data_IF_122126475179
#
_entry.id   IF_122126475179
#
_cell.length_a   1.000
_cell.length_b   1.000
_cell.length_c   1.000
_cell.angle_alpha   90.00
_cell.angle_beta   90.00
_cell.angle_gamma   90.00
#
_symmetry.space_group_name_H-M   'P 1'
#
loop_
_entity.id
_entity.type
_entity.pdbx_description
1 polymer ?
#
# COMPACT_ATOMS: atom_id res chain seq x y z
N UNK A 1 20.86 -75.87 -62.29
CA UNK A 1 19.64 -75.03 -61.48
C UNK A 1 20.35 -74.22 -60.47
N UNK A 2 19.80 -72.88 -60.56
CA UNK A 2 20.20 -71.94 -60.00
C UNK A 2 19.01 -71.10 -59.52
N UNK A 3 18.89 -71.55 -57.88
CA UNK A 3 17.78 -70.28 -57.70
C UNK A 3 18.32 -68.76 -56.95
N UNK A 4 17.83 -68.03 -57.56
CA UNK A 4 17.84 -67.10 -57.23
C UNK A 4 16.81 -66.20 -56.01
N UNK A 5 17.18 -66.74 -54.88
CA UNK A 5 16.63 -65.80 -53.41
C UNK A 5 16.70 -64.31 -53.77
N UNK A 6 15.72 -63.46 -54.19
CA UNK A 6 15.29 -62.05 -54.15
C UNK A 6 15.50 -61.45 -52.69
N UNK A 7 16.16 -61.00 -51.91
CA UNK A 7 15.87 -60.44 -50.49
C UNK A 7 15.34 -59.10 -50.30
N UNK A 8 13.93 -59.04 -50.46
CA UNK A 8 13.20 -57.69 -50.34
C UNK A 8 13.57 -57.19 -48.89
N UNK A 9 14.59 -55.67 -49.02
CA UNK A 9 14.83 -55.03 -48.43
C UNK A 9 13.58 -53.78 -47.79
N UNK A 10 12.86 -54.17 -46.56
CA UNK A 10 11.70 -53.64 -46.67
C UNK A 10 12.26 -52.35 -45.87
N UNK A 11 12.46 -51.11 -46.30
CA UNK A 11 12.73 -50.19 -45.30
C UNK A 11 11.72 -49.11 -44.93
N UNK A 12 11.50 -50.20 -43.36
CA UNK A 12 10.67 -49.17 -42.66
C UNK A 12 10.93 -48.06 -42.27
N UNK A 13 10.12 -46.78 -42.87
CA UNK A 13 10.19 -45.48 -42.17
C UNK A 13 9.98 -45.32 -40.86
N UNK A 14 10.67 -45.97 -40.04
CA UNK A 14 10.17 -45.14 -38.55
C UNK A 14 9.73 -43.29 -38.96
N UNK A 15 8.79 -43.24 -39.06
CA UNK A 15 8.53 -41.96 -38.57
C UNK A 15 8.51 -41.27 -37.42
N UNK A 16 9.07 -41.17 -36.59
CA UNK A 16 9.31 -40.94 -35.47
C UNK A 16 8.47 -39.86 -35.38
N UNK A 17 7.35 -40.36 -34.37
CA UNK A 17 6.44 -39.91 -33.29
C UNK A 17 6.54 -38.77 -32.42
N UNK A 18 7.48 -37.59 -32.60
CA UNK A 18 7.90 -37.08 -31.97
C UNK A 18 6.65 -35.64 -31.31
N UNK A 19 6.78 -35.78 -29.82
CA UNK A 19 5.58 -35.06 -29.15
C UNK A 19 5.76 -33.58 -30.65
N UNK A 20 4.69 -32.57 -31.14
CA UNK A 20 4.70 -31.65 -31.78
C UNK A 20 5.37 -30.53 -30.78
N UNK A 21 5.58 -29.58 -31.55
CA UNK A 21 6.80 -28.64 -31.06
C UNK A 21 6.71 -27.29 -31.55
N UNK A 22 6.13 -26.24 -30.58
CA UNK A 22 6.41 -24.79 -31.13
C UNK A 22 6.99 -24.26 -31.80
N UNK A 23 7.54 -23.38 -33.55
CA UNK A 23 7.99 -23.26 -34.32
C UNK A 23 8.18 -21.40 -33.89
N UNK A 24 9.34 -20.70 -33.06
CA UNK A 24 9.52 -19.59 -32.85
C UNK A 24 9.89 -19.15 -34.48
N UNK A 25 10.38 -19.87 -35.23
CA UNK A 25 10.82 -19.16 -36.51
C UNK A 25 10.68 -18.09 -37.21
N UNK A 26 8.83 -17.72 -36.97
CA UNK A 26 8.27 -16.82 -37.71
C UNK A 26 6.77 -16.17 -37.01
N UNK A 27 6.55 -15.37 -37.00
CA UNK A 27 4.96 -15.31 -36.58
C UNK A 27 4.10 -16.05 -37.23
N UNK A 28 3.84 -16.40 -38.50
CA UNK A 28 3.00 -17.30 -39.21
C UNK A 28 3.91 -19.12 -38.68
N UNK A 29 4.56 -19.67 -38.64
CA UNK A 29 5.43 -20.71 -37.67
C UNK A 29 4.79 -20.57 -36.80
N UNK A 30 5.15 -19.92 -35.77
CA UNK A 30 4.61 -19.86 -34.46
C UNK A 30 3.13 -20.21 -34.13
N UNK A 31 2.38 -18.95 -34.77
CA UNK A 31 0.72 -19.39 -34.57
C UNK A 31 0.64 -20.62 -34.92
N UNK A 32 1.03 -21.28 -36.77
CA UNK A 32 0.48 -22.06 -37.07
C UNK A 32 1.18 -23.87 -36.58
N UNK A 33 2.17 -23.25 -35.53
CA UNK A 33 2.12 -24.53 -34.82
C UNK A 33 1.84 -24.40 -33.24
N UNK A 34 1.36 -23.53 -32.88
CA UNK A 34 0.67 -23.59 -31.56
C UNK A 34 -0.16 -24.28 -31.65
N UNK A 35 -1.57 -24.30 -33.10
CA UNK A 35 -2.88 -24.56 -33.27
C UNK A 35 -2.50 -25.77 -33.65
N UNK A 36 -1.52 -26.31 -34.31
CA UNK A 36 -1.24 -27.97 -34.60
C UNK A 36 -0.68 -28.62 -33.05
N UNK A 37 0.36 -28.10 -32.13
CA UNK A 37 -0.23 -28.58 -30.88
C UNK A 37 -1.15 -28.92 -29.92
N UNK A 38 -1.69 -27.39 -29.75
CA UNK A 38 -3.25 -27.64 -29.32
C UNK A 38 -3.93 -28.41 -29.83
N UNK A 39 -4.30 -28.92 -31.69
CA UNK A 39 -5.24 -29.88 -31.75
C UNK A 39 -4.73 -31.18 -31.51
N UNK A 40 -3.40 -31.66 -31.08
CA UNK A 40 -3.08 -33.25 -30.55
C UNK A 40 -3.17 -33.29 -29.28
N UNK A 41 -3.55 -32.59 -27.84
CA UNK A 41 -4.36 -32.57 -26.99
C UNK A 41 -5.48 -33.15 -26.64
N UNK A 42 -5.78 -33.47 -25.82
CA UNK A 42 -7.39 -33.88 -25.58
C UNK A 42 -7.85 -31.83 -25.05
N UNK A 43 -9.01 -32.55 -25.57
CA UNK A 43 -10.04 -31.39 -25.46
C UNK A 43 -10.11 -30.26 -24.87
N UNK A 44 -10.24 -31.37 -22.74
CA UNK A 44 -9.80 -30.72 -21.74
C UNK A 44 -8.79 -29.98 -21.50
N UNK A 45 -7.69 -30.47 -22.48
CA UNK A 45 -6.60 -29.68 -21.65
C UNK A 45 -5.93 -28.22 -23.10
N UNK A 46 -6.63 -28.57 -23.39
CA UNK A 46 -6.74 -27.43 -24.99
C UNK A 46 -6.61 -25.71 -24.14
N UNK A 47 -7.58 -25.67 -23.90
CA UNK A 47 -7.73 -23.76 -22.75
C UNK A 47 -6.57 -24.13 -21.78
N UNK A 48 -6.22 -25.12 -21.53
CA UNK A 48 -5.38 -24.51 -20.24
C UNK A 48 -3.44 -24.33 -21.19
N UNK A 49 -3.28 -25.19 -22.18
CA UNK A 49 -2.57 -24.96 -23.02
C UNK A 49 -2.47 -23.40 -23.62
N UNK A 50 -3.57 -23.16 -24.02
CA UNK A 50 -3.87 -21.57 -24.40
C UNK A 50 -3.69 -20.80 -23.66
N UNK A 51 -3.76 -21.14 -22.47
CA UNK A 51 -3.79 -19.76 -21.25
C UNK A 51 -2.17 -19.89 -20.97
N UNK A 52 -1.54 -21.09 -21.21
CA UNK A 52 -0.30 -21.09 -20.42
C UNK A 52 1.00 -20.75 -21.48
N UNK A 53 0.61 -21.04 -22.54
CA UNK A 53 1.47 -20.23 -23.39
C UNK A 53 1.41 -18.50 -23.71
N UNK A 54 -0.21 -18.03 -23.17
CA UNK A 54 -0.35 -16.27 -23.20
C UNK A 54 0.43 -16.37 -21.75
N UNK A 55 0.33 -17.02 -20.97
CA UNK A 55 1.09 -16.54 -19.67
C UNK A 55 2.50 -16.40 -20.01
N UNK A 56 2.95 -17.41 -20.78
CA UNK A 56 4.29 -17.16 -20.91
C UNK A 56 4.77 -15.75 -21.63
N UNK A 57 4.16 -15.91 -22.77
CA UNK A 57 4.00 -14.60 -23.42
C UNK A 57 4.12 -13.69 -23.20
N UNK A 58 3.42 -13.29 -21.97
CA UNK A 58 3.30 -12.09 -21.55
C UNK A 58 4.67 -11.84 -20.80
N UNK A 59 5.04 -12.92 -19.80
CA UNK A 59 6.00 -13.05 -18.61
C UNK A 59 7.39 -12.48 -19.57
N UNK A 60 7.55 -13.02 -20.99
CA UNK A 60 8.66 -12.86 -21.79
C UNK A 60 8.72 -11.23 -22.37
N UNK A 61 7.49 -10.89 -22.27
CA UNK A 61 7.78 -9.79 -23.29
C UNK A 61 8.51 -8.39 -21.58
N UNK A 62 9.45 -7.80 -21.96
CA UNK A 62 10.37 -6.82 -21.19
C UNK A 62 9.29 -5.11 -21.36
N UNK A 63 8.51 -5.17 -20.38
CA UNK A 63 7.36 -4.05 -20.31
C UNK A 63 8.53 -2.92 -20.03
N UNK A 64 9.32 -2.96 -19.43
CA UNK A 64 10.37 -2.04 -18.40
C UNK A 64 10.88 -1.42 -19.17
N UNK A 65 12.01 -2.73 -20.40
CA UNK A 65 12.77 -1.90 -21.63
C UNK A 65 11.61 -0.78 -22.15
N UNK A 66 10.71 -1.24 -22.78
CA UNK A 66 9.95 -0.44 -23.69
C UNK A 66 9.60 0.72 -22.84
N UNK A 67 9.35 1.03 -21.96
CA UNK A 67 8.82 2.16 -21.01
C UNK A 67 10.24 3.28 -20.91
N UNK A 68 11.57 2.65 -20.80
CA UNK A 68 13.17 3.02 -20.69
C UNK A 68 13.08 3.41 -21.86
N UNK A 69 12.23 3.17 -23.37
CA UNK A 69 12.89 3.21 -24.83
C UNK A 69 14.46 2.68 -24.98
N UNK A 70 14.98 1.25 -24.43
CA UNK A 70 15.51 0.71 -24.73
C UNK A 70 15.54 -0.29 -25.58
N UNK A 71 13.94 -0.97 -25.73
CA UNK A 71 13.32 -1.74 -27.12
C UNK A 71 12.31 -1.29 -27.02
N UNK A 72 11.32 -1.46 -28.52
CA UNK A 72 10.47 -1.01 -29.25
C UNK A 72 9.40 -2.13 -28.57
N UNK A 73 8.68 -1.56 -28.67
CA UNK A 73 7.10 -2.48 -28.76
C UNK A 73 6.43 -3.59 -29.73
N UNK A 74 7.55 -3.32 -31.00
CA UNK A 74 7.53 -3.90 -32.03
C UNK A 74 8.14 -5.15 -32.13
N UNK A 75 9.26 -5.43 -31.08
CA UNK A 75 10.17 -6.23 -30.68
C UNK A 75 9.79 -6.98 -30.11
N UNK A 76 9.18 -7.14 -29.33
CA UNK A 76 8.09 -7.67 -28.19
C UNK A 76 7.53 -9.29 -28.61
N UNK A 77 6.55 -9.37 -29.78
CA UNK A 77 6.59 -10.61 -30.14
C UNK A 77 7.31 -11.36 -30.80
N UNK A 78 8.45 -11.22 -30.64
CA UNK A 78 10.06 -11.82 -30.95
C UNK A 78 10.30 -12.57 -29.65
N UNK A 79 10.28 -11.72 -28.46
CA UNK A 79 10.82 -12.36 -27.35
C UNK A 79 9.97 -13.88 -26.85
N UNK A 80 8.57 -13.54 -27.03
CA UNK A 80 7.30 -15.00 -26.97
C UNK A 80 7.84 -15.62 -27.96
N UNK A 81 8.33 -15.71 -29.18
CA UNK A 81 8.52 -16.75 -29.80
C UNK A 81 9.95 -17.48 -29.57
N UNK A 82 10.75 -16.40 -29.32
CA UNK A 82 12.08 -17.05 -28.78
C UNK A 82 11.83 -18.01 -27.47
N UNK A 83 11.16 -17.19 -26.47
CA UNK A 83 10.95 -17.50 -25.29
C UNK A 83 10.24 -19.28 -25.20
N UNK A 84 9.55 -19.29 -26.15
CA UNK A 84 8.78 -20.95 -26.89
C UNK A 84 9.20 -21.95 -27.78
N UNK A 85 9.80 -21.29 -28.55
CA UNK A 85 10.38 -22.01 -29.43
C UNK A 85 11.02 -23.25 -29.01
N UNK A 86 10.83 -24.61 -29.76
CA UNK A 86 11.45 -26.14 -29.40
C UNK A 86 10.35 -26.46 -28.04
N UNK A 87 9.64 -26.09 -27.36
CA UNK A 87 8.86 -26.58 -26.70
C UNK A 87 7.57 -27.21 -27.24
N UNK A 88 7.39 -28.63 -26.13
CA UNK A 88 6.24 -29.09 -26.25
C UNK A 88 4.90 -28.58 -25.30
N UNK A 89 3.88 -28.86 -25.84
CA UNK A 89 2.51 -28.46 -24.50
C UNK A 89 2.81 -28.57 -23.24
N UNK A 90 3.99 -30.24 -23.09
CA UNK A 90 3.72 -30.55 -21.55
C UNK A 90 4.84 -29.81 -20.97
N UNK A 91 5.76 -29.39 -21.82
CA UNK A 91 7.17 -28.20 -21.08
C UNK A 91 6.59 -26.94 -20.54
N UNK A 92 5.63 -26.51 -22.11
CA UNK A 92 5.36 -24.92 -21.77
C UNK A 92 4.13 -25.12 -20.50
N UNK A 93 3.45 -26.19 -19.96
CA UNK A 93 2.64 -26.28 -18.83
C UNK A 93 3.22 -25.80 -17.92
N UNK A 94 4.15 -27.35 -17.67
CA UNK A 94 5.28 -27.14 -16.53
C UNK A 94 5.77 -26.17 -16.22
N UNK A 95 6.17 -25.08 -16.86
CA UNK A 95 6.91 -23.96 -17.29
C UNK A 95 5.78 -22.73 -16.54
N UNK A 96 4.81 -22.87 -16.79
CA UNK A 96 3.57 -22.25 -16.58
C UNK A 96 3.45 -22.03 -15.36
N UNK A 97 3.38 -23.56 -15.20
CA UNK A 97 2.53 -24.12 -13.39
C UNK A 97 4.07 -23.44 -12.32
N UNK A 98 4.93 -24.10 -12.64
CA UNK A 98 6.42 -23.14 -12.28
C UNK A 98 6.15 -21.60 -11.76
N UNK A 99 6.05 -21.13 -12.82
CA UNK A 99 6.30 -19.55 -12.37
C UNK A 99 5.19 -19.27 -12.19
N UNK A 100 4.09 -19.47 -12.12
CA UNK A 100 2.58 -19.00 -11.45
C UNK A 100 3.06 -19.42 -9.65
N UNK A 101 3.29 -20.59 -9.79
CA UNK A 101 3.81 -21.14 -7.88
C UNK A 101 4.91 -20.19 -8.09
N UNK A 102 5.84 -19.91 -7.90
CA UNK A 102 6.75 -18.91 -7.82
C UNK A 102 5.99 -17.29 -7.46
N UNK A 103 5.01 -16.72 -8.75
CA UNK A 103 5.02 -15.63 -8.25
C UNK A 103 4.26 -15.82 -7.28
N UNK A 104 3.12 -16.85 -6.27
CA UNK A 104 2.13 -16.74 -5.75
C UNK A 104 2.64 -16.92 -4.21
N UNK A 105 4.00 -17.60 -4.67
CA UNK A 105 4.91 -17.35 -3.12
C UNK A 105 5.65 -15.94 -2.98
N UNK A 106 5.95 -15.36 -3.93
CA UNK A 106 6.61 -14.18 -3.67
C UNK A 106 5.10 -13.12 -3.52
N UNK A 107 4.34 -13.31 -4.18
CA UNK A 107 3.10 -12.38 -3.68
C UNK A 107 2.63 -13.00 -1.87
N UNK A 108 2.51 -14.12 -1.71
CA UNK A 108 1.98 -14.28 -0.39
C UNK A 108 3.36 -13.84 0.52
N UNK A 109 4.29 -13.80 0.07
CA UNK A 109 5.62 -13.44 1.42
C UNK A 109 5.22 -11.67 1.29
N UNK A 110 5.21 -11.16 0.34
CA UNK A 110 4.84 -9.50 0.46
C UNK A 110 3.96 -9.32 1.37
N UNK A 111 2.91 -10.10 1.28
CA UNK A 111 1.24 -9.96 1.91
C UNK A 111 1.64 -10.35 3.30
N UNK A 112 2.42 -11.43 3.64
CA UNK A 112 2.62 -11.92 5.22
C UNK A 112 3.52 -10.47 5.69
N UNK A 113 4.57 -9.82 4.69
CA UNK A 113 5.56 -8.50 5.48
C UNK A 113 4.59 -7.44 5.62
N UNK A 114 3.85 -7.09 4.88
CA UNK A 114 2.82 -6.33 4.88
C UNK A 114 1.65 -6.23 6.24
N UNK A 115 1.09 -7.62 6.54
CA UNK A 115 0.50 -7.71 7.43
C UNK A 115 1.49 -7.26 8.90
N UNK A 116 2.70 -7.91 9.14
CA UNK A 116 3.75 -7.27 10.29
C UNK A 116 3.51 -6.64 10.19
N UNK A 117 4.07 -5.96 9.82
CA UNK A 117 4.31 -4.28 9.33
C UNK A 117 2.98 -3.59 9.62
N UNK A 118 2.02 -3.70 9.16
CA UNK A 118 0.56 -2.95 9.49
C UNK A 118 -0.13 -3.84 11.06
N UNK A 119 0.29 -4.27 11.30
CA UNK A 119 0.33 -5.13 12.96
C UNK A 119 1.19 -4.30 13.79
N UNK A 120 2.47 -4.23 13.62
CA UNK A 120 3.21 -3.64 14.20
C UNK A 120 2.49 -2.17 14.45
N UNK A 121 2.78 -1.55 13.17
CA UNK A 121 2.35 -0.30 13.28
C UNK A 121 0.75 0.19 14.13
N UNK A 122 -0.08 -0.64 14.16
CA UNK A 122 -1.41 -0.92 14.87
C UNK A 122 -1.16 -0.91 16.28
N UNK A 123 -0.36 -1.51 17.14
CA UNK A 123 -0.01 -1.40 18.10
C UNK A 123 0.64 -0.80 18.90
N UNK A 124 1.49 0.19 18.43
CA UNK A 124 2.32 1.26 18.01
C UNK A 124 1.48 2.66 17.79
N UNK A 125 0.35 2.88 16.93
CA UNK A 125 -0.63 3.06 17.42
C UNK A 125 -1.27 3.32 18.53
N UNK A 126 -2.11 2.30 19.12
CA UNK A 126 -2.54 1.69 20.46
C UNK A 126 -1.80 2.25 21.62
N UNK A 127 0.00 2.05 21.75
CA UNK A 127 0.23 2.88 22.70
C UNK A 127 0.33 3.99 22.71
N UNK A 128 0.81 4.27 21.81
CA UNK A 128 0.63 5.84 21.27
C UNK A 128 -0.20 6.98 22.27
N UNK A 129 -1.78 6.33 22.01
CA UNK A 129 -2.94 6.54 22.48
C UNK A 129 -3.06 6.52 23.82
N UNK A 130 -2.24 5.33 24.12
CA UNK A 130 -2.56 5.12 26.46
C UNK A 130 -1.57 5.95 26.79
N UNK A 131 -0.47 6.44 26.16
CA UNK A 131 0.63 7.42 26.41
C UNK A 131 0.04 8.94 26.72
N UNK A 132 -0.24 9.29 25.16
CA UNK A 132 -1.38 10.36 25.19
C UNK A 132 -2.17 11.23 25.79
N UNK A 133 -2.93 9.84 26.40
CA UNK A 133 -3.90 10.37 27.60
C UNK A 133 -3.21 10.36 28.90
N UNK A 134 -2.22 10.12 29.05
CA UNK A 134 -1.43 10.99 30.36
C UNK A 134 -1.03 12.46 30.31
N UNK A 135 -1.11 13.35 28.93
CA UNK A 135 -1.00 14.14 29.00
C UNK A 135 -2.18 15.01 29.01
N UNK A 136 -2.76 15.53 30.06
CA UNK A 136 -3.91 16.27 29.68
C UNK A 136 -3.82 17.18 29.71
N UNK A 137 -5.35 17.73 29.38
CA UNK A 137 -5.62 19.00 29.02
C UNK A 137 -6.93 19.04 29.69
N UNK A 138 -6.15 20.05 30.83
CA UNK A 138 -7.58 19.80 32.12
C UNK A 138 -8.12 20.93 32.40
N UNK A 139 -8.29 22.13 31.79
CA UNK A 139 -8.60 23.14 31.20
C UNK A 139 -8.47 23.46 30.01
N UNK A 140 -9.80 24.05 28.93
CA UNK A 140 -9.55 24.71 27.82
C UNK A 140 -10.65 25.73 27.27
N UNK A 141 -10.33 27.24 27.25
CA UNK A 141 -11.41 28.06 26.48
C UNK A 141 -11.11 29.20 25.38
N UNK A 142 -11.59 29.07 24.37
CA UNK A 142 -11.16 30.01 23.53
C UNK A 142 -12.90 31.20 23.14
N UNK A 143 -11.99 32.20 23.33
CA UNK A 143 -12.56 33.57 23.16
C UNK A 143 -11.86 34.65 22.39
N UNK A 144 -12.69 35.68 22.03
CA UNK A 144 -11.64 36.99 21.30
C UNK A 144 -11.97 38.21 22.01
N UNK A 145 -10.73 38.74 21.79
CA UNK A 145 -10.40 39.57 23.05
C UNK A 145 -10.62 40.68 22.10
N UNK A 146 -11.18 41.60 22.28
CA UNK A 146 -10.94 43.27 21.51
C UNK A 146 -10.18 43.72 21.84
N UNK A 147 -9.30 44.60 20.35
CA UNK A 147 -7.82 45.37 20.83
C UNK A 147 -8.13 46.41 20.61
N UNK A 148 -7.61 47.86 21.55
CA UNK A 148 -7.82 49.08 21.75
C UNK A 148 -7.53 49.69 20.16
N UNK A 149 -6.72 49.24 18.74
CA UNK A 149 -6.32 49.83 18.50
C UNK A 149 -6.44 48.88 16.78
N UNK A 150 -6.91 47.70 16.84
CA UNK A 150 -7.71 46.76 15.73
C UNK A 150 -9.54 46.76 15.61
N UNK A 151 -9.39 46.77 14.52
CA UNK A 151 -10.66 46.71 14.26
C UNK A 151 -11.46 44.83 14.22
N UNK A 152 -10.59 44.10 14.79
CA UNK A 152 -10.59 42.47 14.23
C UNK A 152 -10.57 42.62 16.02
N UNK A 153 -11.04 41.85 16.16
CA UNK A 153 -10.50 40.77 18.10
C UNK A 153 -9.70 39.94 17.78
N UNK A 154 -8.28 39.70 18.34
CA UNK A 154 -7.47 38.66 18.88
C UNK A 154 -8.10 37.14 19.09
N UNK A 155 -8.05 35.88 18.60
CA UNK A 155 -8.63 34.96 19.02
C UNK A 155 -7.22 34.64 20.11
N UNK A 156 -8.01 33.90 21.02
CA UNK A 156 -7.34 33.39 22.32
C UNK A 156 -7.64 31.90 22.76
N UNK A 157 -6.86 31.28 22.91
CA UNK A 157 -6.75 29.52 23.10
C UNK A 157 -6.25 29.62 24.44
N UNK A 158 -6.57 29.37 25.62
CA UNK A 158 -6.35 29.15 27.27
C UNK A 158 -6.30 28.02 27.11
N UNK A 159 -5.25 27.28 27.94
CA UNK A 159 -5.48 25.41 28.44
C UNK A 159 -4.71 25.35 29.89
N UNK A 160 -4.63 24.71 30.49
CA UNK A 160 -4.00 24.21 31.37
C UNK A 160 -3.58 22.43 30.82
N UNK A 161 -2.31 22.42 31.46
CA UNK A 161 -1.92 20.82 30.73
C UNK A 161 -1.24 20.44 31.83
N UNK A 162 -1.46 19.12 31.95
CA UNK A 162 -0.68 18.33 33.15
C UNK A 162 0.08 17.53 32.02
N UNK A 163 1.67 16.97 32.11
CA UNK A 163 2.87 15.95 31.98
C UNK A 163 2.37 14.89 32.86
N UNK A 164 1.82 13.97 32.49
CA UNK A 164 1.57 12.80 33.76
C UNK A 164 2.08 11.63 32.76
N UNK A 165 3.25 11.55 31.29
CA UNK A 165 3.91 10.85 31.09
C UNK A 165 5.29 10.80 31.86
N UNK A 166 6.39 9.83 31.56
CA UNK A 166 7.62 9.66 31.72
C UNK A 166 8.45 10.33 31.15
N UNK A 167 8.43 11.19 30.17
CA UNK A 167 9.28 12.08 29.25
C UNK A 167 8.66 13.56 29.24
N UNK A 168 9.83 14.06 29.05
CA UNK A 168 10.04 15.97 28.97
C UNK A 168 9.47 15.68 27.26
N UNK A 169 8.46 17.07 27.61
CA UNK A 169 7.48 17.27 26.31
C UNK A 169 8.24 18.84 26.08
N UNK A 170 8.56 18.45 24.81
CA UNK A 170 9.05 19.94 24.09
C UNK A 170 7.74 20.82 23.31
N UNK A 171 7.58 19.55 22.41
CA UNK A 171 6.16 20.73 21.91
C UNK A 171 5.02 19.57 21.45
N UNK A 172 3.71 20.34 21.79
CA UNK A 172 2.66 19.08 21.60
C UNK A 172 1.66 20.17 20.30
N UNK A 173 0.85 18.78 19.94
CA UNK A 173 -0.07 19.20 19.24
C UNK A 173 -1.34 18.81 19.37
N UNK A 174 -2.15 19.31 19.02
CA UNK A 174 -3.69 19.42 19.11
C UNK A 174 -4.65 19.63 18.37
N UNK A 175 -5.63 18.93 18.74
CA UNK A 175 -6.80 19.06 17.93
C UNK A 175 -7.86 20.23 18.78
N UNK A 176 -8.36 21.38 18.50
CA UNK A 176 -9.12 21.94 18.57
C UNK A 176 -10.66 22.12 17.70
N UNK A 177 -11.24 21.56 19.12
CA UNK A 177 -12.80 21.73 18.26
C UNK A 177 -14.16 22.26 18.94
N UNK A 178 -14.57 23.50 18.18
CA UNK A 178 -15.68 24.38 18.76
C UNK A 178 -16.99 24.00 18.21
N UNK A 179 -17.56 23.52 19.89
CA UNK A 179 -19.12 22.78 19.19
C UNK A 179 -19.87 23.34 20.14
N UNK A 180 -21.51 23.69 19.68
CA UNK A 180 -22.74 23.91 21.12
C UNK A 180 -23.23 22.19 20.78
N UNK A 181 -23.37 21.76 22.01
CA UNK A 181 -24.31 20.96 22.57
C UNK A 181 -25.53 20.30 22.07
N UNK A 182 -25.37 19.15 21.06
CA UNK A 182 -26.99 18.95 20.33
C UNK A 182 -26.59 19.28 19.07
N UNK A 183 -25.35 19.93 18.31
CA UNK A 183 -25.20 20.18 16.94
C UNK A 183 -24.37 19.06 16.84
N UNK A 184 -24.66 18.11 15.37
CA UNK A 184 -23.72 17.56 14.62
C UNK A 184 -22.78 17.27 13.67
N UNK A 185 -22.80 19.61 13.60
CA UNK A 185 -21.54 19.81 13.11
C UNK A 185 -20.84 20.47 14.16
N UNK A 186 -19.61 21.05 14.15
CA UNK A 186 -18.91 21.87 14.85
C UNK A 186 -18.54 23.01 14.08
N UNK A 187 -18.65 24.17 14.63
CA UNK A 187 -18.49 25.23 14.21
C UNK A 187 -17.08 25.80 13.63
N UNK A 188 -15.88 24.44 14.06
CA UNK A 188 -14.65 24.83 13.88
C UNK A 188 -13.81 23.35 14.35
N UNK A 189 -13.26 22.86 13.38
CA UNK A 189 -11.96 22.39 13.93
C UNK A 189 -10.89 21.88 13.20
N UNK A 190 -9.95 22.54 13.89
CA UNK A 190 -8.60 23.20 13.64
C UNK A 190 -7.54 22.37 14.47
N UNK A 191 -6.50 21.75 14.20
CA UNK A 191 -5.38 21.37 14.54
C UNK A 191 -4.24 22.63 14.90
N UNK A 192 -3.60 22.33 15.54
CA UNK A 192 -2.33 23.44 16.24
C UNK A 192 -1.69 22.81 17.13
N UNK A 193 -0.13 24.05 17.22
CA UNK A 193 0.62 22.72 18.12
C UNK A 193 1.38 24.36 18.96
N UNK A 194 2.12 23.71 20.31
CA UNK A 194 2.66 24.23 20.73
C UNK A 194 3.91 23.89 21.11
N UNK A 195 5.13 24.98 20.93
CA UNK A 195 6.28 24.59 21.41
C UNK A 195 6.34 25.31 22.68
N UNK A 196 6.93 24.48 23.56
CA UNK A 196 7.43 24.51 25.07
C UNK A 196 8.59 25.08 25.38
N UNK A 197 8.66 26.24 25.87
CA UNK A 197 10.07 26.96 26.05
C UNK A 197 10.65 25.93 27.56
N UNK A 198 11.65 25.49 27.21
CA UNK A 198 12.14 24.34 28.66
C UNK A 198 11.53 23.80 28.58
N UNK A 199 10.85 23.19 27.69
CA UNK A 199 9.76 21.69 27.82
C UNK A 199 8.66 21.99 28.79
N UNK A 200 8.25 20.69 28.98
CA UNK A 200 7.21 20.16 30.39
C UNK A 200 7.78 19.20 30.69
N UNK A 201 8.53 18.77 31.62
CA UNK A 201 9.31 18.15 32.96
C UNK A 201 7.70 17.04 33.31
N UNK A 202 7.86 15.75 33.32
CA UNK A 202 7.07 14.61 33.90
C UNK A 202 6.46 15.47 35.36
N UNK A 203 4.97 15.38 35.16
CA UNK A 203 4.21 15.71 36.61
C UNK A 203 4.02 17.14 36.49
N UNK A 204 4.44 17.79 35.84
CA UNK A 204 4.84 19.21 35.83
C UNK A 204 3.20 19.65 35.22
N UNK A 205 3.14 20.90 35.49
CA UNK A 205 1.40 21.56 35.43
C UNK A 205 1.76 22.79 34.93
N UNK A 206 1.24 23.52 33.88
CA UNK A 206 1.51 24.20 33.13
C UNK A 206 0.22 25.40 32.46
N UNK A 207 -0.57 26.85 32.71
CA UNK A 207 -1.52 27.35 31.64
C UNK A 207 -0.50 28.04 30.34
N UNK A 208 -1.25 27.93 29.69
CA UNK A 208 -0.84 28.60 28.35
C UNK A 208 -2.06 29.12 27.67
N UNK A 209 -1.58 30.65 27.60
CA UNK A 209 -2.41 31.74 26.41
C UNK A 209 -1.95 31.73 25.25
N UNK A 210 -2.49 30.76 24.53
CA UNK A 210 -1.90 31.41 22.66
C UNK A 210 -2.71 32.36 22.49
N UNK A 211 -2.21 32.74 20.96
CA UNK A 211 -2.73 33.95 20.10
C UNK A 211 -2.84 33.44 18.43
N UNK A 212 -4.01 32.66 18.23
CA UNK A 212 -3.62 32.20 17.10
C UNK A 212 -3.92 33.13 16.12
N UNK A 213 -3.32 33.04 14.59
CA UNK A 213 -3.48 34.40 13.95
C UNK A 213 -4.64 34.68 13.17
N UNK A 214 -5.03 35.60 13.43
CA UNK A 214 -6.39 36.55 13.47
C UNK A 214 -7.14 36.31 11.99
N UNK A 215 -6.13 36.51 11.34
CA UNK A 215 -6.47 35.97 9.69
C UNK A 215 -6.69 34.37 9.42
N UNK A 216 -6.72 33.50 10.08
CA UNK A 216 -6.82 32.07 10.46
C UNK A 216 -8.30 31.64 10.61
N UNK A 217 -8.66 30.26 10.52
CA UNK A 217 -10.16 29.61 10.85
C UNK A 217 -10.59 30.32 11.96
N UNK A 218 -9.50 30.26 12.90
CA UNK A 218 -9.50 30.93 14.46
C UNK A 218 -9.93 32.13 14.65
N UNK A 219 -9.22 32.94 13.95
CA UNK A 219 -10.18 34.84 13.71
C UNK A 219 -10.86 34.87 13.12
N UNK A 220 -11.59 33.94 12.13
CA UNK A 220 -12.88 34.12 11.68
C UNK A 220 -14.36 33.33 12.06
N UNK A 221 -14.25 32.23 12.67
CA UNK A 221 -15.28 31.52 13.86
C UNK A 221 -15.89 32.69 14.80
N UNK A 222 -17.53 32.69 14.63
CA UNK A 222 -18.09 33.61 15.14
C UNK A 222 -19.17 32.33 16.22
N UNK A 223 -18.63 31.85 16.75
CA UNK A 223 -19.09 30.54 17.87
C UNK A 223 -19.87 31.37 18.64
N UNK A 224 -21.40 30.81 18.73
CA UNK A 224 -22.38 31.43 20.14
C UNK A 224 -21.75 31.12 21.09
N UNK A 225 -22.40 31.95 21.96
CA UNK A 225 -22.00 31.80 23.72
C UNK A 225 -21.91 30.42 24.16
N UNK A 226 -22.57 29.64 24.09
CA UNK A 226 -23.24 28.28 24.69
C UNK A 226 -22.30 27.23 24.05
N UNK A 227 -21.45 27.58 22.59
CA UNK A 227 -20.47 26.96 22.33
C UNK A 227 -18.87 26.54 23.39
N UNK A 228 -19.04 25.29 23.19
CA UNK A 228 -17.70 24.84 24.17
C UNK A 228 -16.65 24.36 23.18
N UNK A 229 -15.36 24.55 23.45
CA UNK A 229 -14.15 24.47 22.94
C UNK A 229 -13.57 23.35 23.76
N UNK A 230 -13.46 22.21 23.09
CA UNK A 230 -12.27 21.06 23.56
C UNK A 230 -11.12 21.31 22.97
N UNK A 231 -10.18 20.33 23.52
CA UNK A 231 -8.81 20.29 22.92
C UNK A 231 -8.12 18.45 23.13
N UNK A 232 -7.92 18.10 22.03
CA UNK A 232 -7.59 16.64 21.95
C UNK A 232 -6.13 16.70 22.16
N UNK A 233 -5.05 16.10 22.33
CA UNK A 233 -3.74 15.93 22.26
C UNK A 233 -3.45 14.39 21.01
N UNK A 234 -2.71 15.14 20.12
CA UNK A 234 -2.85 14.44 19.47
C UNK A 234 -1.19 13.51 18.54
N UNK A 235 -0.52 14.74 19.05
CA UNK A 235 1.25 14.32 19.19
C UNK A 235 1.44 15.17 19.97
N UNK A 236 2.84 14.52 20.97
CA UNK A 236 4.11 14.78 21.54
C UNK A 236 5.50 14.46 21.39
N UNK A 237 6.23 15.60 21.32
CA UNK A 237 7.89 15.79 20.48
C UNK A 237 8.73 15.90 21.62
N UNK A 238 9.36 15.26 21.51
CA UNK A 238 10.90 15.19 22.51
C UNK A 238 11.71 16.60 22.28
N UNK A 239 12.83 16.84 23.30
CA UNK A 239 13.71 17.82 23.23
C UNK A 239 14.76 17.84 21.80
N UNK A 240 14.55 16.70 21.39
CA UNK A 240 15.16 16.13 20.01
C UNK A 240 14.63 16.84 18.60
N UNK A 241 13.30 17.04 18.56
CA UNK A 241 12.16 17.06 17.38
C UNK A 241 11.66 16.06 16.97
N UNK A 242 11.94 14.64 17.96
CA UNK A 242 10.76 13.53 17.60
C UNK A 242 9.60 13.31 18.17
N UNK A 243 8.50 12.48 17.56
CA UNK A 243 7.77 11.97 17.99
C UNK A 243 8.20 11.25 19.44
N UNK A 244 7.56 11.76 20.47
CA UNK A 244 8.05 10.68 21.27
C UNK A 244 6.01 9.93 21.68
N UNK A 245 5.40 10.02 21.40
CA UNK A 245 4.07 9.48 21.35
C UNK A 245 2.92 10.27 20.17
N UNK A 246 2.26 9.75 19.58
CA UNK A 246 1.67 10.47 18.48
C UNK A 246 2.57 10.07 16.56
N UNK A 247 2.47 10.53 15.83
CA UNK A 247 3.00 10.34 14.40
C UNK A 247 2.80 9.56 13.65
N UNK A 248 2.67 8.06 14.15
CA UNK A 248 2.25 7.14 13.36
C UNK A 248 0.50 7.00 13.50
N UNK A 249 0.12 7.61 12.54
CA UNK A 249 -0.92 7.37 12.76
C UNK A 249 -1.54 5.81 12.20
N UNK A 250 -2.24 5.35 12.82
CA UNK A 250 -3.26 3.78 12.03
C UNK A 250 -4.17 4.41 11.47
N UNK A 251 -4.22 4.41 10.26
CA UNK A 251 -5.48 5.21 9.66
C UNK A 251 -6.59 4.09 9.30
N UNK A 252 -8.04 4.19 8.97
CA UNK A 252 -8.94 3.35 8.37
C UNK A 252 -8.83 2.75 7.61
N UNK A 253 -7.51 3.57 6.32
CA UNK A 253 -6.83 2.39 5.41
C UNK A 253 -6.02 1.81 5.50
N UNK A 254 -5.43 1.62 6.65
CA UNK A 254 -4.57 0.85 7.03
C UNK A 254 -4.66 -0.57 7.15
N UNK A 255 -6.33 0.35 8.23
CA UNK A 255 -7.09 -1.18 9.17
C UNK A 255 -7.82 -2.04 8.23
N UNK A 256 -8.63 -1.12 7.24
CA UNK A 256 -9.25 -2.00 5.91
C UNK A 256 -8.40 -3.12 4.90
N UNK A 257 -6.91 -2.17 4.69
CA UNK A 257 -5.35 -2.79 3.63
C UNK A 257 -5.76 -4.23 5.24
N UNK A 258 -5.21 -4.24 6.14
CA UNK A 258 -5.12 -5.30 7.05
C UNK A 258 -6.10 -6.64 7.19
N UNK A 259 -7.19 -6.10 7.43
CA UNK A 259 -8.48 -6.66 6.97
C UNK A 259 -8.50 -7.84 5.99
N UNK A 260 -8.52 -6.98 4.79
CA UNK A 260 -8.43 -7.58 3.16
C UNK A 260 -7.09 -8.36 3.13
N UNK A 261 -5.79 -8.47 4.09
CA UNK A 261 -4.85 -9.12 3.35
C UNK A 261 -5.00 -10.20 4.62
N UNK A 262 -5.78 -10.40 5.86
CA UNK A 262 -5.61 -11.65 6.48
C UNK A 262 -6.91 -12.22 6.12
N UNK A 263 -8.05 -11.88 5.58
CA UNK A 263 -8.64 -12.54 4.46
C UNK A 263 -8.37 -13.74 3.90
N UNK A 264 -7.69 -12.81 2.51
CA UNK A 264 -6.75 -13.54 1.72
C UNK A 264 -5.72 -13.97 0.98
N UNK A 265 -4.70 -14.46 3.23
CA UNK A 265 -3.85 -15.37 3.54
C UNK A 265 -3.74 -15.21 4.86
N UNK A 266 -4.72 -16.00 5.19
CA UNK A 266 -4.97 -16.51 6.62
C UNK A 266 -3.94 -17.33 7.16
N UNK A 267 -2.99 -17.29 8.29
CA UNK A 267 -2.08 -17.93 9.29
C UNK A 267 -2.26 -18.90 9.28
#
# INVERSE_FOLDING_TARGET
>A
MRRFIALAILAGLIAGCGEPKVDGSSEEAFNGSIAKVAENLPSDQREKFKSDVMFLALQSMDFGKVLQGKKRAEDMPGDMQAALNGMTAKEISAKADLLRAERAERERKQALAEIDELTAKQVQAEAAKVSLKKFEVQKSRFYKKNQEYSFRAKPIIEMTVSNGTDKAVARAYFKGTIATPGRSVPWLVKEFNYEISGGLEPGEVQGWSLAPNEFSEWGKVEPPQDAIFTVEVEQLDGADGKPLFGGAKFTEHDEARLATLRAQYPN
#
